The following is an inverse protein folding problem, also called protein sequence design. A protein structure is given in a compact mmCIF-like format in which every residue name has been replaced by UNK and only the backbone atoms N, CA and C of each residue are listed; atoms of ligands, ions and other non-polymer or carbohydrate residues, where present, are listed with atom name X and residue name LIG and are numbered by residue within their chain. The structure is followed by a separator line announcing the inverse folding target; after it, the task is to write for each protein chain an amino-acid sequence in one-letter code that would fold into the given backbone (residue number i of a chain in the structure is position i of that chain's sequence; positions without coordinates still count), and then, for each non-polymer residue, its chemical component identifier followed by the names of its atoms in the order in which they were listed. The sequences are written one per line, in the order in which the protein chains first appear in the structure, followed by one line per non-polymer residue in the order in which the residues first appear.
data_IF_813972131640
#
_entry.id   IF_813972131640
#
_cell.length_a   1.000
_cell.length_b   1.000
_cell.length_c   1.000
_cell.angle_alpha   90.00
_cell.angle_beta   90.00
_cell.angle_gamma   90.00
#
_symmetry.space_group_name_H-M   'P 1'
#
loop_
_entity.id
_entity.type
_entity.pdbx_description
1 polymer ?
#
# COMPACT_ATOMS: atom_id res chain seq x y z
N UNK A 1 -14.41 -5.33 -7.92
CA UNK A 1 -13.30 -4.33 -7.30
C UNK A 1 -13.55 -3.29 -6.18
N UNK A 2 -13.01 -3.24 -5.01
CA UNK A 2 -13.13 -2.59 -3.91
C UNK A 2 -12.61 -1.12 -4.27
N UNK A 3 -13.10 0.03 -4.21
CA UNK A 3 -12.65 1.34 -3.95
C UNK A 3 -13.15 2.13 -2.52
N UNK A 4 -11.62 2.60 -2.00
CA UNK A 4 -11.96 3.41 -0.43
C UNK A 4 -10.90 4.33 -0.46
N UNK A 5 -11.47 5.03 0.50
CA UNK A 5 -10.73 6.14 0.77
C UNK A 5 -10.02 5.91 1.68
N UNK A 6 -9.31 7.09 2.01
CA UNK A 6 -8.34 6.82 3.76
C UNK A 6 -7.79 7.83 3.99
N UNK A 7 -7.77 8.49 4.88
CA UNK A 7 -7.04 9.56 5.51
C UNK A 7 -6.11 9.53 5.87
N UNK A 8 -5.23 10.50 5.99
CA UNK A 8 -3.49 10.37 6.84
C UNK A 8 -3.76 9.78 8.17
N UNK A 9 -2.90 8.71 8.26
CA UNK A 9 -2.82 8.17 10.01
C UNK A 9 -3.94 7.17 9.83
N UNK A 10 -4.80 6.59 8.98
CA UNK A 10 -5.38 5.60 8.75
C UNK A 10 -5.03 4.58 8.14
N UNK A 11 -5.73 3.30 8.52
CA UNK A 11 -4.98 2.18 8.48
C UNK A 11 -5.95 1.15 7.31
N UNK A 12 -5.58 0.38 6.88
CA UNK A 12 -6.11 -0.38 5.85
C UNK A 12 -5.48 -1.91 6.20
N UNK A 13 -6.58 -2.77 6.43
CA UNK A 13 -6.01 -4.33 7.40
C UNK A 13 -6.04 -4.98 5.47
N UNK A 14 -5.11 -5.88 5.10
CA UNK A 14 -5.90 -7.01 4.30
C UNK A 14 -5.48 -8.45 5.18
N UNK A 15 -6.37 -8.99 4.74
CA UNK A 15 -6.11 -10.55 5.54
C UNK A 15 -6.02 -10.57 6.66
N UNK A 16 -4.93 -11.00 7.27
CA UNK A 16 -4.89 -11.14 8.68
C UNK A 16 -3.08 -10.72 8.89
N UNK A 17 -2.56 -10.54 8.06
CA UNK A 17 -0.98 -9.82 8.02
C UNK A 17 -0.52 -8.61 7.46
N UNK A 18 -1.21 -7.86 6.63
CA UNK A 18 -0.67 -6.89 5.58
C UNK A 18 -1.76 -5.67 6.18
N UNK A 19 -1.02 -4.60 6.34
CA UNK A 19 -1.36 -3.58 6.97
C UNK A 19 -0.62 -2.45 6.36
N UNK A 20 -1.75 -1.47 5.27
CA UNK A 20 -1.36 -0.59 4.45
C UNK A 20 -1.96 0.41 5.57
N UNK A 21 -0.62 2.00 6.08
CA UNK A 21 -1.39 2.59 6.45
C UNK A 21 -0.63 3.93 5.46
N UNK A 22 -1.79 5.08 5.73
CA UNK A 22 -1.48 6.05 5.28
C UNK A 22 -0.50 7.17 5.67
N UNK A 23 0.95 7.23 5.49
CA UNK A 23 1.68 8.22 6.22
C UNK A 23 1.71 9.43 6.20
N UNK A 24 1.55 10.30 4.93
CA UNK A 24 1.35 11.71 4.18
C UNK A 24 0.81 11.65 2.97
N UNK A 25 0.08 12.54 2.68
CA UNK A 25 -0.97 13.20 1.53
C UNK A 25 0.20 14.73 1.33
N UNK A 26 0.25 14.91 0.38
CA UNK A 26 1.17 15.80 -0.50
C UNK A 26 0.24 16.21 -1.44
N UNK A 27 -0.25 17.05 -1.75
CA UNK A 27 -0.84 17.22 -3.13
C UNK A 27 -1.29 16.17 -4.08
N UNK A 28 -0.86 15.70 -5.57
CA UNK A 28 -1.58 14.01 -5.81
C UNK A 28 -0.35 13.15 -5.42
N UNK A 29 1.24 13.17 -4.30
CA UNK A 29 1.84 12.36 -3.68
C UNK A 29 1.38 11.79 -2.61
N UNK A 30 0.74 10.70 -2.24
CA UNK A 30 0.68 9.75 -0.95
C UNK A 30 1.94 8.99 -0.93
N UNK A 31 2.17 8.83 0.51
CA UNK A 31 3.17 7.91 1.12
C UNK A 31 2.02 6.86 2.25
N UNK A 32 3.05 5.64 1.44
CA UNK A 32 2.08 4.77 2.28
C UNK A 32 3.30 3.91 2.97
N UNK A 33 3.20 3.31 4.21
CA UNK A 33 3.95 2.51 4.94
C UNK A 33 3.31 0.80 4.68
N UNK A 34 3.87 -0.46 4.62
CA UNK A 34 3.32 -1.33 4.23
C UNK A 34 3.73 -2.17 4.86
N UNK A 35 3.31 -3.02 5.64
CA UNK A 35 3.95 -4.09 6.57
C UNK A 35 3.21 -5.58 5.96
N UNK A 36 4.19 -6.16 5.53
CA UNK A 36 3.66 -7.44 5.49
C UNK A 36 4.69 -8.61 5.69
N UNK A 37 4.34 -9.87 5.77
CA UNK A 37 5.13 -11.32 6.04
C UNK A 37 5.90 -11.13 4.72
N UNK A 38 7.53 -11.73 5.11
CA UNK A 38 8.27 -12.29 4.52
C UNK A 38 8.15 -12.80 3.16
N UNK A 39 6.94 -13.64 3.48
CA UNK A 39 6.61 -14.60 1.94
C UNK A 39 5.86 -13.91 1.54
N UNK A 40 5.17 -12.81 1.30
CA UNK A 40 4.53 -11.58 0.67
C UNK A 40 5.52 -10.63 0.49
N UNK A 41 5.32 -10.75 -1.19
CA UNK A 41 6.29 -9.46 -1.88
C UNK A 41 5.53 -8.59 -2.23
N UNK A 42 6.43 -6.89 -1.76
CA UNK A 42 5.55 -5.70 -2.30
C UNK A 42 6.52 -5.17 -3.08
N UNK A 43 5.89 -5.12 -4.61
CA UNK A 43 6.60 -4.70 -6.04
C UNK A 43 5.77 -3.59 -6.31
N UNK A 44 6.05 -2.59 -6.26
CA UNK A 44 5.57 -1.19 -7.15
C UNK A 44 5.30 -1.98 -8.38
N UNK A 45 4.15 -1.36 -8.80
CA UNK A 45 3.02 -1.90 -10.05
C UNK A 45 4.11 -1.37 -11.45
N UNK A 46 5.09 -0.04 -11.79
CA UNK A 46 6.01 0.24 -12.20
C UNK A 46 7.56 -1.04 -12.40
N UNK A 47 7.00 -1.35 -11.20
CA UNK A 47 9.01 -2.58 -11.69
C UNK A 47 8.40 -3.82 -11.94
N UNK A 48 6.83 -4.16 -12.00
CA UNK A 48 6.59 -5.34 -12.64
C UNK A 48 6.62 -5.27 -14.26
N UNK A 49 6.64 -4.51 -14.84
CA UNK A 49 7.01 -4.36 -16.38
C UNK A 49 7.84 -4.67 -17.02
N UNK A 50 9.34 -4.25 -15.83
CA UNK A 50 10.83 -4.66 -16.39
C UNK A 50 10.81 -6.09 -16.35
N UNK A 51 9.97 -6.87 -16.40
CA UNK A 51 9.56 -8.54 -15.98
C UNK A 51 8.87 -8.75 -17.54
N UNK A 52 8.14 -8.01 -17.84
CA UNK A 52 7.46 -8.54 -18.77
C UNK A 52 8.21 -8.93 -20.45
#
# INVERSE_FOLDING_TARGET
MLVLSRKKGEELIIGKDIVVRVARIRGNRVTLIVEAPREVKVIRAELLEVEG
#
